data_IF_875930614135
#
_entry.id   IF_875930614135
#
_cell.length_a   1.000
_cell.length_b   1.000
_cell.length_c   1.000
_cell.angle_alpha   90.00
_cell.angle_beta   90.00
_cell.angle_gamma   90.00
#
_symmetry.space_group_name_H-M   'P 1'
#
loop_
_entity.id
_entity.type
_entity.pdbx_description
1 polymer ?
#
# COMPACT_ATOMS: atom_id res chain seq x y z
N UNK A 1 -48.15 6.66 22.42
CA UNK A 1 -48.05 7.96 21.99
C UNK A 1 -47.06 8.90 22.53
N UNK A 2 -45.94 8.95 21.32
CA UNK A 2 -45.73 10.90 21.57
C UNK A 2 -44.53 10.58 20.51
N UNK A 3 -44.84 11.35 19.57
CA UNK A 3 -43.79 11.56 18.28
C UNK A 3 -43.14 12.55 18.08
N UNK A 4 -41.84 11.99 18.38
CA UNK A 4 -40.64 13.02 18.67
C UNK A 4 -40.09 13.60 17.31
N UNK A 5 -40.54 14.95 17.53
CA UNK A 5 -40.15 15.81 16.13
C UNK A 5 -38.67 16.40 16.04
N UNK A 6 -38.13 15.42 14.84
CA UNK A 6 -36.93 15.82 14.73
C UNK A 6 -36.64 17.20 13.96
N UNK A 7 -36.92 18.45 14.79
CA UNK A 7 -36.39 20.11 14.20
C UNK A 7 -35.57 20.00 13.48
N UNK A 8 -35.68 20.06 12.03
CA UNK A 8 -34.65 20.77 11.05
C UNK A 8 -34.04 22.04 10.85
N UNK A 9 -32.56 22.40 11.06
CA UNK A 9 -31.94 23.56 11.24
C UNK A 9 -32.74 24.27 9.73
N UNK A 10 -33.23 25.25 10.08
CA UNK A 10 -33.73 26.68 8.98
C UNK A 10 -32.77 27.19 8.09
N UNK A 11 -31.84 27.13 7.02
CA UNK A 11 -30.74 27.42 6.50
C UNK A 11 -31.99 28.58 5.84
N UNK A 12 -31.23 30.08 6.44
CA UNK A 12 -31.53 31.18 6.13
C UNK A 12 -31.29 31.87 4.53
N UNK A 13 -31.87 31.45 3.61
CA UNK A 13 -31.90 32.29 2.53
C UNK A 13 -31.45 33.60 2.52
N UNK A 14 -30.24 33.85 2.70
CA UNK A 14 -29.90 35.33 2.86
C UNK A 14 -28.85 35.87 1.79
N UNK A 15 -29.35 36.68 0.68
CA UNK A 15 -28.57 37.86 -0.40
C UNK A 15 -27.69 37.33 -0.81
N UNK A 16 -27.45 37.21 -2.22
CA UNK A 16 -26.16 37.31 -2.96
C UNK A 16 -26.17 38.90 -3.18
N UNK A 17 -25.37 39.11 -3.25
CA UNK A 17 -24.88 40.61 -3.26
C UNK A 17 -24.51 40.78 -5.43
N UNK A 18 -24.64 41.79 -5.54
CA UNK A 18 -24.61 41.94 -6.93
C UNK A 18 -23.63 42.01 -7.81
N UNK A 19 -23.04 40.98 -8.87
CA UNK A 19 -22.36 41.38 -9.80
C UNK A 19 -22.69 42.43 -10.20
N UNK A 20 -21.68 43.70 -10.10
CA UNK A 20 -21.44 44.65 -10.70
C UNK A 20 -20.01 45.59 -10.44
N UNK A 21 -18.66 45.39 -10.76
CA UNK A 21 -18.41 46.41 -10.88
C UNK A 21 -16.74 45.34 -11.44
N UNK A 22 -16.38 44.78 -11.93
CA UNK A 22 -15.01 44.44 -12.42
C UNK A 22 -14.49 45.78 -13.82
N UNK A 23 -13.60 46.82 -12.64
CA UNK A 23 -13.21 47.74 -12.68
C UNK A 23 -12.13 47.19 -14.07
N UNK A 24 -12.23 46.94 -15.33
CA UNK A 24 -11.09 46.95 -16.63
C UNK A 24 -10.24 47.88 -16.46
N UNK A 25 -9.04 48.59 -15.31
CA UNK A 25 -8.28 48.99 -15.62
C UNK A 25 -6.62 48.29 -14.73
N UNK A 26 -6.47 47.49 -14.37
CA UNK A 26 -5.17 46.64 -14.00
C UNK A 26 -3.94 46.02 -15.14
N UNK A 27 -4.15 45.78 -16.31
CA UNK A 27 -3.46 45.23 -16.58
C UNK A 27 -1.53 46.13 -16.43
N UNK A 28 -1.17 45.70 -15.20
CA UNK A 28 0.46 45.83 -15.09
C UNK A 28 0.90 44.30 -14.81
N UNK A 29 1.51 44.15 -15.75
CA UNK A 29 2.33 42.65 -15.72
C UNK A 29 3.33 42.58 -14.96
N UNK A 30 3.42 42.14 -14.01
CA UNK A 30 4.38 41.69 -13.02
C UNK A 30 5.08 41.12 -13.72
N UNK A 31 6.72 40.75 -13.67
CA UNK A 31 7.51 40.14 -13.78
C UNK A 31 7.45 38.82 -14.49
N UNK A 32 7.63 38.33 -15.61
CA UNK A 32 7.63 37.24 -16.13
C UNK A 32 8.54 35.84 -15.52
N UNK A 33 7.52 35.24 -14.75
CA UNK A 33 7.92 33.90 -13.79
C UNK A 33 7.55 33.15 -14.24
N UNK A 34 8.15 32.60 -15.63
CA UNK A 34 8.01 31.93 -16.17
C UNK A 34 9.59 31.12 -16.74
N UNK A 35 10.32 31.71 -16.30
CA UNK A 35 11.85 31.22 -16.35
C UNK A 35 12.95 31.02 -15.14
N UNK A 36 11.92 30.66 -13.77
CA UNK A 36 12.78 30.19 -12.85
C UNK A 36 12.33 29.31 -12.34
N UNK A 37 11.48 28.86 -12.63
CA UNK A 37 11.06 26.85 -12.34
C UNK A 37 12.47 26.27 -12.68
N UNK A 38 13.58 25.90 -11.73
CA UNK A 38 14.32 24.98 -11.58
C UNK A 38 13.63 23.89 -12.59
N UNK A 39 14.47 23.00 -13.46
CA UNK A 39 13.72 22.34 -14.12
C UNK A 39 13.89 21.03 -13.37
N UNK A 40 12.31 20.51 -13.19
CA UNK A 40 12.24 19.55 -12.21
C UNK A 40 13.44 18.44 -12.64
N UNK A 41 14.71 18.43 -12.23
CA UNK A 41 15.26 17.04 -12.51
C UNK A 41 14.93 15.71 -11.95
N UNK A 42 14.15 15.62 -12.86
CA UNK A 42 13.36 14.28 -12.33
C UNK A 42 14.47 13.13 -11.90
N UNK A 43 14.03 12.83 -10.61
CA UNK A 43 14.94 12.07 -9.79
C UNK A 43 13.82 10.75 -9.92
N UNK A 44 13.91 9.96 -10.88
CA UNK A 44 13.19 8.86 -11.26
C UNK A 44 13.67 7.55 -9.97
N UNK A 45 14.71 7.94 -9.60
CA UNK A 45 15.38 6.77 -9.26
C UNK A 45 15.44 6.58 -7.54
N UNK A 46 14.74 7.69 -6.59
CA UNK A 46 14.50 7.35 -5.25
C UNK A 46 13.28 6.88 -4.89
N UNK A 47 12.60 7.15 -5.81
CA UNK A 47 11.17 5.92 -5.63
C UNK A 47 11.40 4.97 -6.33
N UNK A 48 11.82 4.39 -7.38
CA UNK A 48 11.98 3.48 -7.98
C UNK A 48 12.88 2.46 -6.83
N UNK A 49 14.06 2.81 -5.91
CA UNK A 49 15.05 1.94 -5.47
C UNK A 49 13.98 1.23 -4.05
N UNK A 50 12.93 2.47 -3.34
CA UNK A 50 12.45 2.20 -2.49
C UNK A 50 11.46 0.80 -2.60
N UNK A 51 11.30 0.89 -3.70
CA UNK A 51 10.08 -0.67 -4.10
C UNK A 51 10.80 -1.86 -4.43
N UNK A 52 12.17 -2.20 -4.77
CA UNK A 52 12.31 -3.10 -4.69
C UNK A 52 12.96 -4.41 -3.51
N UNK A 53 12.43 -5.64 -4.15
CA UNK A 53 12.65 -6.25 -3.54
C UNK A 53 13.83 -6.58 -2.69
N UNK A 54 13.66 -6.72 -1.02
CA UNK A 54 15.25 -6.92 -0.49
C UNK A 54 15.75 -8.27 -1.31
N UNK A 55 15.52 -9.00 -1.82
CA UNK A 55 15.73 -10.59 -1.92
C UNK A 55 15.22 -10.52 -4.01
N UNK A 56 16.16 -11.06 -4.44
CA UNK A 56 15.92 -11.20 -5.49
C UNK A 56 15.43 -12.93 -5.69
N UNK A 57 15.98 -13.65 -4.69
CA UNK A 57 15.68 -14.88 -4.65
C UNK A 57 15.39 -15.79 -3.50
N UNK A 58 14.86 -16.27 -2.88
CA UNK A 58 14.39 -16.77 -2.05
C UNK A 58 14.18 -18.59 -1.88
N UNK A 59 15.49 -19.20 -1.29
CA UNK A 59 15.03 -20.45 -1.38
C UNK A 59 15.11 -20.76 -3.25
N UNK A 60 14.06 -21.74 -3.50
CA UNK A 60 13.85 -21.93 -5.20
C UNK A 60 12.82 -20.85 -5.53
N UNK A 61 12.77 -19.69 -5.09
CA UNK A 61 11.62 -18.92 -5.08
C UNK A 61 12.26 -17.82 -5.68
N UNK A 62 11.70 -17.44 -7.02
CA UNK A 62 12.45 -16.05 -7.82
C UNK A 62 11.87 -15.15 -7.43
N UNK A 63 11.67 -13.74 -7.15
CA UNK A 63 11.12 -12.94 -6.89
C UNK A 63 10.62 -11.95 -7.85
N UNK A 64 9.23 -11.29 -8.35
CA UNK A 64 9.21 -10.68 -9.35
C UNK A 64 8.84 -9.09 -8.75
N UNK A 65 7.55 -8.86 -8.38
CA UNK A 65 7.17 -7.84 -7.60
C UNK A 65 6.95 -7.77 -6.16
N UNK A 66 6.78 -6.74 -5.91
CA UNK A 66 6.21 -6.59 -4.56
C UNK A 66 4.53 -6.08 -4.63
N UNK A 67 3.66 -6.91 -4.36
CA UNK A 67 2.45 -6.88 -4.48
C UNK A 67 1.53 -6.36 -3.53
N UNK A 68 1.95 -6.39 -2.66
CA UNK A 68 1.44 -5.56 -1.19
C UNK A 68 2.37 -5.22 -0.07
N UNK A 69 1.88 -4.43 0.78
CA UNK A 69 2.37 -4.29 2.13
C UNK A 69 1.60 -3.94 3.32
N UNK A 70 1.83 -4.57 4.35
CA UNK A 70 0.98 -4.25 5.56
C UNK A 70 1.54 -4.28 6.49
N UNK A 71 0.75 -3.45 8.03
CA UNK A 71 1.83 -3.63 9.24
C UNK A 71 2.20 -4.59 9.45
N UNK A 72 1.41 -5.68 9.37
CA UNK A 72 2.77 -7.05 10.09
C UNK A 72 3.58 -8.05 8.58
N UNK A 73 3.48 -7.62 7.62
CA UNK A 73 4.10 -8.75 6.58
C UNK A 73 4.04 -7.46 5.35
N UNK A 74 4.47 -7.92 4.25
CA UNK A 74 5.26 -7.53 3.05
C UNK A 74 4.66 -8.70 1.86
N UNK A 75 4.15 -8.86 1.24
CA UNK A 75 3.43 -10.15 0.27
C UNK A 75 4.66 -9.24 -1.17
N UNK A 76 5.07 -10.79 -1.94
CA UNK A 76 5.44 -10.07 -3.15
C UNK A 76 4.97 -11.43 -4.12
N UNK A 77 5.40 -11.25 -5.17
CA UNK A 77 4.68 -11.89 -6.70
C UNK A 77 6.78 -13.06 -6.69
N UNK A 78 5.70 -14.11 -6.36
CA UNK A 78 7.51 -14.55 -6.75
C UNK A 78 6.83 -16.17 -7.96
N UNK A 79 8.06 -16.31 -8.20
CA UNK A 79 7.72 -17.61 -9.58
C UNK A 79 8.56 -19.09 -8.81
N UNK A 80 7.81 -19.94 -8.56
CA UNK A 80 8.63 -21.78 -8.77
C UNK A 80 8.95 -21.83 -9.53
N UNK A 81 10.40 -22.06 -10.28
CA UNK A 81 10.45 -23.10 -11.30
C UNK A 81 10.53 -24.86 -11.40
N UNK A 82 10.35 -25.04 -9.91
CA UNK A 82 10.15 -26.53 -9.93
C UNK A 82 9.02 -27.09 -10.63
N UNK A 83 7.92 -26.32 -10.21
CA UNK A 83 6.63 -26.70 -10.31
C UNK A 83 6.01 -25.79 -11.57
N UNK A 84 6.72 -24.93 -12.04
CA UNK A 84 6.62 -23.80 -13.04
C UNK A 84 5.20 -22.90 -13.07
N UNK A 85 5.41 -22.15 -12.06
CA UNK A 85 4.20 -21.74 -11.23
C UNK A 85 4.47 -20.54 -10.50
N UNK A 86 3.20 -19.16 -10.42
CA UNK A 86 3.62 -18.32 -10.47
C UNK A 86 2.66 -17.99 -8.79
N UNK A 87 3.40 -17.58 -7.56
CA UNK A 87 2.79 -17.93 -6.20
C UNK A 87 2.86 -16.19 -5.28
N UNK A 88 2.46 -16.06 -4.05
CA UNK A 88 2.55 -15.28 -3.32
C UNK A 88 3.24 -15.23 -2.10
N UNK A 89 4.23 -14.86 -1.84
CA UNK A 89 5.28 -15.21 -0.91
C UNK A 89 5.15 -13.66 0.30
N UNK A 90 4.66 -14.12 1.26
CA UNK A 90 4.58 -13.00 2.69
C UNK A 90 5.33 -13.59 3.46
N UNK A 91 6.24 -12.16 4.06
CA UNK A 91 7.26 -11.98 4.62
C UNK A 91 6.79 -11.31 5.90
N UNK A 92 7.16 -11.46 7.45
CA UNK A 92 7.31 -11.20 8.20
C UNK A 92 7.58 -9.72 7.96
N UNK A 93 7.66 -8.26 8.84
CA UNK A 93 8.15 -7.30 8.95
C UNK A 93 9.42 -7.78 9.51
N UNK A 94 10.66 -6.71 8.74
CA UNK A 94 12.15 -7.19 9.45
C UNK A 94 11.75 -6.55 11.66
N UNK A 95 10.91 -5.59 11.76
CA UNK A 95 11.33 -5.12 12.98
C UNK A 95 10.35 -6.10 13.71
N UNK A 96 9.31 -6.51 13.07
CA UNK A 96 8.67 -7.87 13.90
C UNK A 96 9.13 -9.39 14.35
N UNK A 97 10.49 -9.30 13.33
CA UNK A 97 11.18 -10.14 13.18
C UNK A 97 12.14 -11.07 14.39
N UNK A 98 12.31 -10.06 15.35
CA UNK A 98 13.43 -9.44 16.48
C UNK A 98 12.02 -10.12 17.62
N UNK A 99 11.25 -9.95 17.67
CA UNK A 99 10.27 -10.61 18.57
C UNK A 99 9.58 -11.90 18.34
N UNK A 100 9.92 -12.88 19.02
CA UNK A 100 9.80 -14.27 18.63
C UNK A 100 7.75 -14.45 19.04
N UNK A 101 7.50 -13.57 19.37
CA UNK A 101 5.91 -13.52 19.91
C UNK A 101 5.36 -13.72 18.37
N UNK A 102 5.34 -12.52 17.70
CA UNK A 102 5.08 -12.60 16.30
C UNK A 102 5.79 -12.81 15.08
N UNK A 103 6.65 -13.66 15.50
CA UNK A 103 6.96 -14.93 14.66
C UNK A 103 6.28 -16.19 14.79
N UNK A 104 6.45 -16.64 16.06
CA UNK A 104 5.29 -17.53 16.65
C UNK A 104 4.08 -17.84 16.47
N UNK A 105 3.41 -16.29 16.30
CA UNK A 105 1.95 -16.00 15.63
C UNK A 105 1.63 -16.33 14.22
N UNK A 106 2.87 -15.52 13.91
CA UNK A 106 2.89 -15.59 11.76
C UNK A 106 3.06 -16.79 11.43
N UNK A 107 3.93 -18.07 12.21
CA UNK A 107 3.89 -19.49 11.79
C UNK A 107 2.77 -19.95 12.26
N UNK A 108 2.40 -20.18 12.97
CA UNK A 108 0.86 -20.45 13.46
C UNK A 108 -0.15 -20.08 12.99
N UNK A 109 -0.47 -18.87 12.56
CA UNK A 109 -1.29 -18.85 11.18
C UNK A 109 -1.02 -19.21 9.91
N UNK A 110 -0.04 -19.59 9.27
CA UNK A 110 0.09 -20.47 8.06
C UNK A 110 -0.04 -21.77 8.47
N UNK A 111 0.23 -22.51 9.41
CA UNK A 111 0.09 -23.84 9.56
C UNK A 111 -1.51 -24.33 9.84
N UNK A 112 -2.04 -23.27 10.96
CA UNK A 112 -3.69 -23.23 11.08
C UNK A 112 -4.47 -22.98 8.72
N UNK A 113 -3.87 -22.65 8.37
CA UNK A 113 -4.81 -22.01 7.04
C UNK A 113 -3.79 -23.70 6.35
N UNK A 114 -2.78 -23.73 6.35
CA UNK A 114 -2.22 -25.10 5.56
C UNK A 114 -2.95 -26.65 5.79
N UNK A 115 -3.79 -26.63 6.87
CA UNK A 115 -4.69 -27.56 6.77
C UNK A 115 -5.67 -27.38 6.36
N UNK A 116 -6.50 -26.69 5.34
CA UNK A 116 -7.55 -26.20 4.97
C UNK A 116 -7.71 -26.23 3.57
N UNK A 117 -8.62 -26.71 3.21
CA UNK A 117 -8.83 -26.84 1.37
C UNK A 117 -9.97 -25.90 1.02
N UNK A 118 -10.25 -25.04 0.61
CA UNK A 118 -11.45 -24.45 0.41
C UNK A 118 -11.36 -23.31 -0.27
N UNK A 119 -12.44 -23.30 -1.56
CA UNK A 119 -11.80 -22.25 -2.98
C UNK A 119 -12.05 -20.63 -2.14
N UNK A 120 -12.36 -20.19 -0.93
CA UNK A 120 -12.27 -19.03 -0.86
C UNK A 120 -11.59 -18.77 0.28
N UNK A 121 -10.61 -19.78 0.66
CA UNK A 121 -9.20 -19.88 1.45
C UNK A 121 -8.23 -19.84 0.87
N UNK A 122 -7.27 -18.74 1.32
CA UNK A 122 -5.62 -18.89 0.53
C UNK A 122 -5.12 -20.14 1.07
N UNK A 123 -4.48 -21.10 -0.45
CA UNK A 123 -3.90 -22.43 0.11
C UNK A 123 -2.55 -21.89 0.50
N UNK A 124 -1.94 -22.46 1.04
CA UNK A 124 -0.80 -22.41 1.97
C UNK A 124 0.16 -23.47 1.66
N UNK A 125 1.40 -23.42 0.51
CA UNK A 125 2.24 -24.47 0.35
C UNK A 125 3.34 -24.74 0.45
N UNK A 126 3.99 -23.84 1.14
CA UNK A 126 5.26 -23.86 1.91
C UNK A 126 5.43 -22.90 3.25
N UNK A 127 5.96 -22.94 4.41
CA UNK A 127 6.79 -22.26 4.98
C UNK A 127 8.33 -22.39 4.97
N UNK A 128 9.44 -21.19 5.48
CA UNK A 128 10.30 -21.31 5.57
C UNK A 128 10.56 -20.21 6.03
N UNK A 129 12.11 -19.64 6.12
CA UNK A 129 13.45 -19.14 6.73
C UNK A 129 14.08 -18.43 5.54
N UNK A 130 14.58 -16.86 5.49
CA UNK A 130 15.78 -17.11 5.15
C UNK A 130 16.14 -15.46 6.00
N UNK A 131 17.56 -15.71 6.06
CA UNK A 131 18.23 -14.47 6.85
C UNK A 131 16.70 -13.79 8.22
N UNK A 132 16.64 -14.95 8.68
CA UNK A 132 16.09 -14.75 10.21
C UNK A 132 14.52 -14.34 10.00
N UNK A 133 14.57 -13.80 8.65
CA UNK A 133 12.71 -13.82 8.06
C UNK A 133 11.64 -14.60 8.20
N UNK A 134 10.88 -15.32 8.54
CA UNK A 134 9.72 -16.10 8.06
C UNK A 134 9.08 -15.75 6.72
N UNK A 135 8.66 -16.63 5.67
CA UNK A 135 7.83 -16.49 4.67
C UNK A 135 6.94 -17.74 4.62
N UNK A 136 5.77 -17.10 4.05
CA UNK A 136 4.71 -18.02 3.57
C UNK A 136 4.25 -18.08 2.11
N UNK A 137 4.53 -19.31 1.63
CA UNK A 137 3.97 -19.46 -0.19
C UNK A 137 2.71 -20.01 -0.20
N UNK A 138 1.78 -19.09 -0.73
CA UNK A 138 0.52 -19.51 -1.24
C UNK A 138 0.05 -18.83 -2.27
#
# INVERSE_FOLDING_TARGET
MTRDSYDKPQWDRGAMPDDDMIDADRARIGPDFSDSLPKATLVPDLLSQAEQPAFRQVGRYQILERIGRGAMATVYKAYDPEINRTLALKFLQPDLCVVEEHRSRFLREAKAAGGLSHPNIVTVFDVGEIQGRPYIAM
#
